data_IF_090504326314
#
_entry.id   IF_090504326314
#
_cell.length_a   1.000
_cell.length_b   1.000
_cell.length_c   1.000
_cell.angle_alpha   90.00
_cell.angle_beta   90.00
_cell.angle_gamma   90.00
#
_symmetry.space_group_name_H-M   'P 1'
#
loop_
_entity.id
_entity.type
_entity.pdbx_description
1 polymer ?
#
# COMPACT_ATOMS: atom_id res chain seq x y z
N UNK A 1 -76.73 22.74 -18.75
CA UNK A 1 -75.94 20.88 -18.86
C UNK A 1 -74.63 21.42 -19.12
N UNK A 2 -73.37 21.97 -18.38
CA UNK A 2 -72.54 22.14 -18.99
C UNK A 2 -71.36 20.48 -18.34
N UNK A 3 -70.82 20.48 -19.74
CA UNK A 3 -70.21 19.00 -18.91
C UNK A 3 -68.71 20.33 -18.73
N UNK A 4 -68.25 20.09 -17.71
CA UNK A 4 -66.57 19.70 -17.29
C UNK A 4 -66.03 18.82 -17.50
N UNK A 5 -65.11 18.58 -18.21
CA UNK A 5 -63.94 17.99 -18.42
C UNK A 5 -62.17 17.49 -18.21
N UNK A 6 -62.68 16.92 -16.63
CA UNK A 6 -61.42 17.09 -15.86
C UNK A 6 -60.40 16.15 -16.63
N UNK A 7 -59.12 17.11 -16.88
CA UNK A 7 -57.72 16.49 -17.46
C UNK A 7 -56.68 16.51 -16.18
N UNK A 8 -57.02 15.25 -16.17
CA UNK A 8 -55.53 14.41 -15.47
C UNK A 8 -54.65 14.70 -15.76
N UNK A 9 -53.43 15.05 -15.43
CA UNK A 9 -52.29 15.68 -15.48
C UNK A 9 -51.28 14.49 -15.01
N UNK A 10 -51.13 13.18 -15.43
CA UNK A 10 -50.20 12.23 -14.66
C UNK A 10 -48.75 12.76 -14.76
N UNK A 11 -48.08 13.21 -13.46
CA UNK A 11 -46.78 13.43 -13.59
C UNK A 11 -45.91 11.72 -13.27
N UNK A 12 -45.18 11.54 -14.89
CA UNK A 12 -44.45 10.58 -14.71
C UNK A 12 -42.65 11.36 -13.95
N UNK A 13 -42.76 10.46 -12.58
CA UNK A 13 -41.16 11.00 -11.87
C UNK A 13 -40.69 9.47 -12.50
N UNK A 14 -39.64 10.14 -13.67
CA UNK A 14 -38.75 9.31 -13.80
C UNK A 14 -37.80 9.37 -12.22
N UNK A 15 -37.95 7.56 -11.83
CA UNK A 15 -36.44 7.56 -10.97
C UNK A 15 -35.38 7.24 -12.00
N UNK A 16 -34.61 8.35 -11.77
CA UNK A 16 -32.91 8.45 -11.86
C UNK A 16 -32.39 7.28 -11.19
N UNK A 17 -32.27 6.24 -11.71
CA UNK A 17 -31.57 5.13 -11.50
C UNK A 17 -30.07 5.47 -10.75
N UNK A 18 -29.73 5.80 -9.86
CA UNK A 18 -28.20 6.13 -9.22
C UNK A 18 -27.12 5.66 -9.86
N UNK A 19 -26.07 6.23 -10.57
CA UNK A 19 -25.09 5.73 -11.68
C UNK A 19 -24.13 5.04 -10.12
N UNK A 20 -24.50 4.12 -10.66
CA UNK A 20 -23.19 2.94 -9.69
C UNK A 20 -21.95 3.17 -9.92
N UNK A 21 -21.43 4.19 -10.55
CA UNK A 21 -20.03 4.53 -10.29
C UNK A 21 -19.69 5.45 -9.40
N UNK A 22 -18.62 5.84 -8.48
CA UNK A 22 -18.27 6.58 -7.84
C UNK A 22 -18.00 8.16 -8.38
N UNK A 23 -17.45 8.99 -7.66
CA UNK A 23 -17.11 10.46 -8.66
C UNK A 23 -15.83 9.74 -8.84
N UNK A 24 -14.93 9.24 -8.00
CA UNK A 24 -13.23 9.14 -8.30
C UNK A 24 -13.50 7.98 -9.63
N UNK A 25 -14.13 6.52 -9.42
CA UNK A 25 -14.08 5.78 -10.85
C UNK A 25 -14.04 6.51 -11.96
N UNK A 26 -15.03 7.45 -12.15
CA UNK A 26 -15.36 8.19 -13.63
C UNK A 26 -14.61 9.10 -13.70
N UNK A 27 -14.16 9.98 -12.79
CA UNK A 27 -12.63 10.27 -13.30
C UNK A 27 -11.55 9.68 -13.72
N UNK A 28 -11.51 8.48 -13.31
CA UNK A 28 -9.94 7.76 -13.52
C UNK A 28 -10.18 7.05 -14.98
N UNK A 29 -11.65 6.87 -15.31
CA UNK A 29 -12.37 6.18 -16.61
C UNK A 29 -12.20 7.67 -17.33
N UNK A 30 -12.44 8.80 -17.27
CA UNK A 30 -12.30 10.02 -18.13
C UNK A 30 -10.90 9.75 -18.63
N UNK A 31 -9.96 9.86 -17.51
CA UNK A 31 -8.60 10.43 -17.85
C UNK A 31 -7.62 9.37 -18.37
N UNK A 32 -8.95 7.87 -18.58
CA UNK A 32 -7.71 6.79 -18.91
C UNK A 32 -6.52 6.40 -18.51
N UNK A 33 -6.53 7.04 -17.00
CA UNK A 33 -4.70 6.51 -16.48
C UNK A 33 -5.39 6.87 -14.77
N UNK A 34 -5.06 5.70 -13.95
CA UNK A 34 -4.60 6.06 -12.40
C UNK A 34 -3.59 7.01 -12.25
N UNK A 35 -4.12 7.99 -11.18
CA UNK A 35 -3.08 8.47 -10.62
C UNK A 35 -2.73 8.05 -9.44
N UNK A 36 -1.18 7.23 -9.08
CA UNK A 36 -1.09 7.16 -7.63
C UNK A 36 -0.13 7.66 -6.76
N UNK A 37 -0.18 8.05 -6.00
CA UNK A 37 1.15 8.43 -4.97
C UNK A 37 1.99 7.58 -4.52
N UNK A 38 3.25 7.48 -4.44
CA UNK A 38 4.31 6.88 -4.40
C UNK A 38 5.35 7.47 -3.63
N UNK A 39 6.40 6.48 -2.91
CA UNK A 39 7.99 7.09 -2.52
C UNK A 39 8.88 6.90 -3.59
N UNK A 40 9.61 7.89 -3.86
CA UNK A 40 10.63 7.76 -5.12
C UNK A 40 11.82 7.63 -4.61
N UNK A 41 11.79 6.74 -3.51
CA UNK A 41 13.67 6.42 -2.97
C UNK A 41 13.44 5.18 -2.12
N UNK A 42 12.52 4.48 -2.11
CA UNK A 42 12.46 3.09 -0.94
C UNK A 42 12.31 2.07 -2.02
N UNK A 43 13.84 1.29 -2.20
CA UNK A 43 13.41 0.69 -2.59
C UNK A 43 12.92 -1.13 -2.19
N UNK A 44 12.21 -2.05 -3.63
CA UNK A 44 11.77 -2.73 -2.93
C UNK A 44 10.19 -2.38 -2.64
N UNK A 45 9.72 -1.12 -2.42
CA UNK A 45 8.66 -0.41 -2.49
C UNK A 45 7.95 0.79 -3.22
N UNK A 46 9.11 1.52 -3.61
CA UNK A 46 8.53 2.62 -4.72
C UNK A 46 9.92 2.96 -5.21
N UNK A 47 10.47 3.03 -6.36
CA UNK A 47 11.93 3.30 -6.79
C UNK A 47 11.68 3.61 -8.45
N UNK A 48 11.58 4.76 -8.85
CA UNK A 48 12.00 4.95 -10.30
C UNK A 48 13.69 4.66 -10.65
N UNK A 49 13.49 3.63 -11.92
CA UNK A 49 15.12 3.59 -12.48
C UNK A 49 15.18 5.14 -13.22
N UNK A 50 16.68 5.61 -13.63
CA UNK A 50 17.10 6.90 -14.48
C UNK A 50 16.11 6.87 -15.85
N UNK A 51 15.25 6.01 -16.08
CA UNK A 51 13.93 6.57 -17.37
C UNK A 51 12.99 6.76 -16.56
N UNK A 52 13.08 6.88 -15.13
CA UNK A 52 11.19 7.18 -14.99
C UNK A 52 10.25 6.05 -15.00
N UNK A 53 11.09 4.59 -14.98
CA UNK A 53 10.45 3.54 -14.69
C UNK A 53 10.06 3.08 -13.60
N UNK A 54 9.09 3.10 -13.09
CA UNK A 54 8.77 3.08 -11.54
C UNK A 54 8.51 1.14 -11.27
N UNK A 55 9.34 0.90 -9.98
CA UNK A 55 9.25 -0.57 -9.52
C UNK A 55 9.09 -0.69 -8.02
N UNK A 56 8.33 -1.50 -7.44
CA UNK A 56 8.25 -1.88 -6.01
C UNK A 56 6.89 -2.52 -5.67
N UNK A 57 6.86 -3.05 -4.59
CA UNK A 57 5.42 -3.75 -3.85
C UNK A 57 4.25 -2.43 -3.90
N UNK A 58 4.60 -1.33 -3.37
CA UNK A 58 3.14 -0.44 -3.55
C UNK A 58 2.80 -0.06 -5.13
N UNK A 59 4.05 0.08 -5.72
CA UNK A 59 3.96 0.58 -7.48
C UNK A 59 2.85 -0.57 -8.29
N UNK A 60 3.30 -1.94 -8.08
CA UNK A 60 2.89 -3.04 -8.61
C UNK A 60 1.40 -3.08 -7.37
N UNK A 61 0.92 -2.66 -6.60
CA UNK A 61 -0.50 -1.96 -6.22
C UNK A 61 -1.39 -1.61 -6.61
N UNK A 62 -0.66 -0.20 -7.55
CA UNK A 62 -1.69 0.46 -8.38
C UNK A 62 -1.18 -0.17 -9.71
N UNK A 63 -0.33 -0.72 -10.53
CA UNK A 63 -0.91 -1.51 -11.46
C UNK A 63 -1.80 -2.42 -11.06
N UNK A 64 -2.19 -3.37 -10.43
CA UNK A 64 -3.02 -4.13 -10.13
C UNK A 64 -4.21 -3.43 -10.19
N UNK A 65 -4.87 -2.50 -9.61
CA UNK A 65 -5.83 -1.54 -9.34
C UNK A 65 -6.01 -1.13 -11.03
N UNK A 66 -5.32 -0.54 -11.67
CA UNK A 66 -5.10 -0.16 -12.77
C UNK A 66 -5.35 -1.69 -14.25
N UNK A 67 -4.89 -2.44 -13.73
CA UNK A 67 -5.29 -3.62 -14.15
C UNK A 67 -6.94 -4.31 -14.42
N UNK A 68 -7.35 -4.07 -13.23
CA UNK A 68 -8.51 -4.29 -12.92
C UNK A 68 -9.84 -3.15 -13.66
N UNK A 69 -9.19 -1.86 -13.53
CA UNK A 69 -10.22 -1.17 -14.76
C UNK A 69 -10.04 -1.07 -16.04
N UNK A 70 -8.70 -1.42 -16.66
CA UNK A 70 -8.03 -0.89 -17.72
C UNK A 70 -7.92 -2.31 -18.51
N UNK A 71 -7.54 -3.22 -17.91
CA UNK A 71 -6.81 -4.62 -18.47
C UNK A 71 -5.45 -4.03 -19.19
N UNK A 72 -4.77 -3.35 -18.24
CA UNK A 72 -3.60 -2.52 -18.85
C UNK A 72 -2.84 -2.16 -17.48
N UNK A 73 -1.63 -2.77 -17.13
CA UNK A 73 -0.94 -2.51 -15.55
C UNK A 73 0.10 -0.58 -16.09
N UNK A 74 -0.04 -0.51 -17.71
CA UNK A 74 0.69 0.54 -17.79
C UNK A 74 -0.14 2.21 -17.51
N UNK A 75 -1.36 2.04 -17.49
CA UNK A 75 -2.30 3.01 -17.38
C UNK A 75 -2.54 3.49 -15.87
N UNK A 76 -1.35 3.87 -15.28
CA UNK A 76 -1.11 4.46 -14.33
C UNK A 76 0.30 5.83 -14.24
N UNK A 77 0.02 6.92 -14.03
CA UNK A 77 0.98 7.83 -13.34
C UNK A 77 1.36 7.58 -12.68
N UNK A 78 2.65 7.66 -11.80
CA UNK A 78 2.89 7.95 -10.47
C UNK A 78 3.32 9.11 -9.86
N UNK A 79 3.03 9.51 -9.05
CA UNK A 79 3.49 11.17 -8.37
C UNK A 79 4.30 10.75 -7.41
N UNK A 80 5.25 11.57 -6.95
CA UNK A 80 6.26 11.07 -6.41
C UNK A 80 6.29 12.24 -5.15
N UNK A 81 6.13 11.37 -4.02
CA UNK A 81 5.49 11.92 -2.43
C UNK A 81 6.33 12.03 -1.64
N UNK A 82 7.28 13.19 -1.22
CA UNK A 82 7.27 13.04 0.91
C UNK A 82 6.33 12.69 1.32
N UNK A 83 6.84 12.18 2.64
CA UNK A 83 6.64 11.13 3.81
C UNK A 83 5.13 13.09 4.57
N UNK A 84 5.67 14.20 4.03
CA UNK A 84 4.98 15.31 4.52
C UNK A 84 3.70 15.68 3.80
N UNK A 85 4.28 14.99 2.12
CA UNK A 85 3.20 16.06 1.73
C UNK A 85 2.23 15.07 0.61
N UNK A 86 2.35 13.61 1.63
CA UNK A 86 1.01 12.41 0.48
C UNK A 86 0.14 12.55 1.08
N UNK A 87 -0.93 13.44 2.37
CA UNK A 87 -1.93 13.46 2.58
C UNK A 87 -2.47 14.49 1.73
N UNK A 88 -1.83 15.91 1.76
CA UNK A 88 -1.89 17.08 0.89
C UNK A 88 -2.09 16.48 -0.51
N UNK A 89 -1.66 16.04 -1.01
CA UNK A 89 -1.81 15.31 -2.43
C UNK A 89 -3.00 14.71 -2.50
N UNK A 90 -3.62 13.96 -1.50
CA UNK A 90 -4.47 12.75 -1.57
C UNK A 90 -5.35 13.73 -1.27
N UNK A 91 -6.04 14.17 -0.09
CA UNK A 91 -6.71 15.61 0.10
C UNK A 91 -7.13 16.52 -1.31
N UNK A 92 -6.31 16.59 -1.05
CA UNK A 92 -6.76 17.91 -2.73
C UNK A 92 -7.26 17.44 -4.06
N UNK A 93 -7.13 16.23 -4.12
CA UNK A 93 -7.56 14.92 -5.18
C UNK A 93 -6.34 15.09 -5.99
N UNK A 94 -5.17 15.33 -5.86
CA UNK A 94 -3.90 15.47 -6.92
C UNK A 94 -3.57 14.10 -7.37
N UNK A 95 -3.92 12.84 -6.29
CA UNK A 95 -4.09 11.29 -6.59
C UNK A 95 -5.06 11.16 -6.56
N UNK A 96 -5.35 9.95 -6.71
CA UNK A 96 -6.61 9.13 -6.24
C UNK A 96 -6.65 8.27 -5.72
N UNK A 97 -5.22 7.69 -5.51
CA UNK A 97 -5.05 6.08 -4.41
C UNK A 97 -3.51 6.64 -4.12
N UNK A 98 -2.92 6.67 -2.42
CA UNK A 98 -2.03 6.74 -1.93
C UNK A 98 -1.54 5.32 -1.75
N UNK A 99 -0.42 4.66 -2.57
CA UNK A 99 0.57 3.28 -2.11
C UNK A 99 1.51 4.06 -2.15
N UNK A 100 2.34 4.17 -0.87
CA UNK A 100 3.06 4.27 -0.23
C UNK A 100 3.86 4.38 1.55
N UNK A 101 4.18 2.59 1.23
CA UNK A 101 4.44 2.22 3.23
C UNK A 101 4.21 3.56 3.65
N UNK A 102 2.68 3.40 3.88
CA UNK A 102 1.61 4.22 4.67
C UNK A 102 0.78 3.35 5.64
N UNK A 103 1.52 3.53 7.08
CA UNK A 103 1.14 3.64 8.10
C UNK A 103 -0.61 3.34 8.42
N UNK A 104 -1.63 3.08 8.91
CA UNK A 104 -2.57 3.02 9.06
C UNK A 104 -2.90 3.41 10.28
N UNK A 105 -3.26 4.58 10.79
CA UNK A 105 -3.61 5.22 12.26
C UNK A 105 -4.81 5.62 12.48
N UNK A 106 -5.25 5.77 13.59
CA UNK A 106 -6.63 6.12 14.06
C UNK A 106 -6.96 7.89 13.40
N UNK A 107 -5.76 8.59 13.90
CA UNK A 107 -5.65 9.79 13.50
C UNK A 107 -5.35 10.08 12.20
N UNK A 108 -4.96 9.49 10.76
CA UNK A 108 -5.07 9.47 9.69
C UNK A 108 -6.08 9.48 9.16
N UNK A 109 -6.64 8.02 9.77
CA UNK A 109 -8.32 8.04 9.10
C UNK A 109 -9.43 8.69 9.47
N UNK A 110 -9.16 9.06 11.05
CA UNK A 110 -10.70 8.98 11.52
C UNK A 110 -10.34 11.30 11.55
N UNK A 111 -9.39 11.61 11.67
CA UNK A 111 -9.12 12.73 11.90
C UNK A 111 -8.53 13.50 10.91
N UNK A 112 -7.91 13.07 9.90
CA UNK A 112 -7.88 13.30 8.32
C UNK A 112 -8.47 13.23 7.18
N UNK A 113 -9.44 12.29 7.20
CA UNK A 113 -10.64 11.99 6.50
C UNK A 113 -10.50 10.81 5.66
N UNK A 114 -9.08 9.95 5.79
CA UNK A 114 -8.73 9.02 4.61
C UNK A 114 -9.24 7.56 4.86
N UNK A 115 -9.84 7.04 4.00
CA UNK A 115 -10.17 5.60 4.55
C UNK A 115 -8.71 4.80 4.05
N UNK A 116 -8.36 3.60 4.79
CA UNK A 116 -7.26 2.83 4.67
C UNK A 116 -7.66 1.92 3.75
N UNK A 117 -7.24 1.24 2.60
CA UNK A 117 -7.34 -0.15 2.43
C UNK A 117 -7.04 -1.34 3.60
N UNK A 118 -7.27 -2.82 2.96
CA UNK A 118 -5.99 -4.02 3.58
C UNK A 118 -4.55 -3.49 4.04
N UNK A 119 -4.43 -4.34 4.73
CA UNK A 119 -3.54 -4.12 5.81
C UNK A 119 -2.21 -4.79 4.21
N UNK A 120 -1.70 -4.43 3.16
CA UNK A 120 -0.42 -4.62 2.64
C UNK A 120 0.35 -5.44 3.01
N UNK A 121 1.37 -4.52 3.86
CA UNK A 121 2.19 -5.52 4.32
C UNK A 121 2.61 -4.79 5.75
N UNK A 122 2.57 -6.02 7.02
CA UNK A 122 2.63 -6.01 8.24
C UNK A 122 4.48 -5.56 8.94
N UNK A 123 4.27 -4.21 9.23
CA UNK A 123 5.75 -3.44 9.42
C UNK A 123 5.68 -3.49 11.06
N UNK A 124 7.20 -2.92 11.44
CA UNK A 124 7.35 -2.81 12.40
C UNK A 124 8.33 -1.47 12.52
N UNK A 125 8.55 -0.53 13.54
CA UNK A 125 9.64 0.37 13.31
C UNK A 125 10.99 -0.30 14.21
N UNK A 126 12.21 -0.32 13.73
CA UNK A 126 13.54 -0.31 14.24
C UNK A 126 14.56 0.13 13.97
N UNK A 127 15.41 0.22 14.53
CA UNK A 127 17.23 1.01 14.72
C UNK A 127 18.11 0.12 13.63
N UNK A 128 18.48 1.12 12.88
CA UNK A 128 20.15 0.81 12.30
C UNK A 128 21.05 1.67 13.01
N UNK A 129 21.82 0.53 13.08
CA UNK A 129 23.28 1.35 14.24
C UNK A 129 24.57 0.60 13.22
N UNK A 130 25.65 1.66 13.73
CA UNK A 130 26.99 0.64 13.07
C UNK A 130 27.65 -0.07 14.03
N UNK A 131 27.66 -1.12 13.54
CA UNK A 131 28.71 -2.42 14.55
C UNK A 131 29.57 -1.49 15.00
N UNK A 132 30.53 -0.63 15.20
CA UNK A 132 31.33 -0.12 15.84
C UNK A 132 30.81 0.77 17.23
N UNK A 133 29.45 1.14 17.66
CA UNK A 133 28.70 1.58 18.21
C UNK A 133 29.06 0.67 19.41
N UNK A 134 29.07 -0.77 19.27
CA UNK A 134 28.93 -1.66 19.93
C UNK A 134 27.41 -1.84 20.65
N UNK A 135 26.69 -1.38 20.14
CA UNK A 135 25.29 -1.87 21.02
C UNK A 135 24.52 -3.56 20.14
N UNK A 136 23.73 -3.88 20.97
CA UNK A 136 23.12 -5.05 20.79
C UNK A 136 21.59 -4.82 20.95
N UNK A 137 21.39 -4.09 21.89
CA UNK A 137 20.15 -3.71 22.12
C UNK A 137 19.57 -1.97 21.90
N UNK A 138 18.04 -1.29 21.44
CA UNK A 138 17.91 -0.34 21.41
C UNK A 138 17.55 0.20 22.87
N UNK A 139 17.57 -0.73 24.10
CA UNK A 139 17.67 -0.16 25.30
C UNK A 139 18.94 0.91 25.82
N UNK A 140 19.88 0.21 24.72
CA UNK A 140 21.29 0.92 25.25
C UNK A 140 21.82 2.01 24.47
N UNK A 141 20.48 2.31 23.92
CA UNK A 141 20.89 3.46 22.77
C UNK A 141 20.50 5.17 23.58
N UNK A 142 20.66 5.12 25.17
CA UNK A 142 20.44 6.22 25.88
C UNK A 142 21.33 7.47 25.65
N UNK A 143 21.25 8.42 25.34
CA UNK A 143 22.16 9.63 24.89
C UNK A 143 22.71 9.88 23.62
N UNK A 144 22.18 8.51 22.89
CA UNK A 144 22.68 8.64 21.02
C UNK A 144 21.75 10.04 20.48
N UNK A 145 22.20 10.12 18.95
CA UNK A 145 21.85 11.23 18.53
C UNK A 145 20.87 9.88 17.42
N UNK A 146 19.68 10.55 16.76
CA UNK A 146 18.81 9.82 16.60
C UNK A 146 18.73 10.33 15.12
N UNK A 147 18.96 10.30 13.73
CA UNK A 147 18.32 10.14 12.55
C UNK A 147 16.83 9.78 12.42
N UNK A 148 16.25 10.68 12.10
CA UNK A 148 14.53 10.13 12.03
C UNK A 148 13.94 10.87 10.13
N UNK A 149 12.93 10.85 9.60
CA UNK A 149 12.36 11.49 8.67
C UNK A 149 11.06 12.17 9.39
N UNK A 150 10.68 13.21 8.82
CA UNK A 150 9.37 14.33 9.85
C UNK A 150 8.41 13.57 9.19
N UNK A 151 7.49 13.53 9.62
CA UNK A 151 6.12 13.57 9.16
C UNK A 151 5.61 12.16 9.51
N UNK A 152 6.11 10.90 9.73
CA UNK A 152 5.98 9.53 9.59
C UNK A 152 5.58 9.40 11.29
N UNK A 153 5.48 8.33 11.16
CA UNK A 153 4.94 7.55 12.72
C UNK A 153 5.96 7.16 13.53
N UNK A 154 6.99 7.08 12.35
CA UNK A 154 8.71 6.94 13.44
C UNK A 154 8.59 8.13 14.16
N UNK A 155 9.12 8.80 13.81
CA UNK A 155 9.10 9.67 14.83
C UNK A 155 8.43 10.53 15.96
N UNK A 156 6.89 9.47 15.92
CA UNK A 156 6.01 9.91 17.16
C UNK A 156 6.65 8.78 18.33
N UNK A 157 6.46 7.78 17.39
CA UNK A 157 6.99 6.18 18.43
C UNK A 157 8.36 6.50 19.11
N UNK A 158 8.94 6.91 18.05
CA UNK A 158 10.73 7.34 19.04
C UNK A 158 10.75 7.83 20.30
N UNK A 159 9.94 9.38 20.36
CA UNK A 159 9.31 9.48 21.78
C UNK A 159 9.15 9.29 22.54
N UNK A 160 7.92 8.05 22.23
CA UNK A 160 7.26 7.27 22.87
C UNK A 160 8.11 6.27 23.68
N UNK A 161 8.70 5.78 22.50
CA UNK A 161 9.66 4.44 23.07
C UNK A 161 10.69 5.35 24.34
N UNK A 162 11.83 6.39 24.09
CA UNK A 162 12.65 6.88 25.08
C UNK A 162 11.67 7.47 25.76
N UNK A 163 10.69 7.72 26.08
CA UNK A 163 10.02 8.41 26.90
C UNK A 163 9.49 6.55 28.43
N UNK A 164 9.04 6.13 27.44
CA UNK A 164 8.46 5.11 28.32
C UNK A 164 9.63 3.94 29.03
N UNK A 165 10.93 3.97 28.67
CA UNK A 165 12.10 3.58 29.01
C UNK A 165 12.97 4.20 29.75
N UNK A 166 12.33 5.62 30.21
CA UNK A 166 13.24 6.48 30.84
C UNK A 166 14.83 6.85 30.36
N UNK A 167 14.77 7.00 28.66
CA UNK A 167 15.82 7.29 28.26
C UNK A 167 15.86 8.65 27.60
N UNK A 168 17.12 9.23 27.13
CA UNK A 168 17.28 10.36 26.63
C UNK A 168 17.90 10.03 25.11
N UNK A 169 17.81 10.93 24.68
CA UNK A 169 18.04 10.72 23.32
C UNK A 169 18.10 12.21 22.21
N UNK A 170 18.62 12.68 21.21
CA UNK A 170 19.20 14.46 20.09
C UNK A 170 17.90 13.32 18.98
N UNK A 171 16.72 13.90 18.91
CA UNK A 171 16.48 13.77 17.71
C UNK A 171 16.95 14.53 16.55
N UNK A 172 17.42 13.84 15.10
CA UNK A 172 18.03 15.08 14.14
C UNK A 172 17.10 14.29 13.27
N UNK A 173 15.81 15.66 13.00
CA UNK A 173 14.95 15.05 11.51
C UNK A 173 15.15 15.91 10.63
N UNK A 174 14.79 15.17 9.13
CA UNK A 174 15.07 15.49 8.31
C UNK A 174 13.90 15.05 7.10
N UNK A 175 13.68 15.78 5.86
CA UNK A 175 12.71 15.92 5.35
C UNK A 175 12.37 14.99 4.47
N UNK A 176 13.50 13.91 3.45
CA UNK A 176 13.25 12.96 2.89
C UNK A 176 14.20 11.80 3.66
N UNK A 177 13.54 10.58 3.34
CA UNK A 177 14.46 9.37 3.42
C UNK A 177 16.06 9.12 3.06
N UNK A 178 16.36 9.80 2.01
CA UNK A 178 17.79 10.27 1.12
C UNK A 178 18.53 10.93 2.60
N UNK A 179 17.58 12.11 2.69
CA UNK A 179 18.34 13.13 3.71
C UNK A 179 18.77 12.48 5.10
N UNK A 180 17.75 11.57 5.30
CA UNK A 180 18.16 11.08 7.10
C UNK A 180 18.87 9.41 6.85
N UNK A 181 19.43 9.07 5.74
CA UNK A 181 19.91 7.85 5.46
C UNK A 181 21.42 8.55 5.56
N UNK A 182 21.57 9.96 4.67
CA UNK A 182 23.06 9.93 4.36
C UNK A 182 23.41 10.44 5.23
N UNK A 183 22.67 11.56 6.11
CA UNK A 183 23.08 11.93 7.55
C UNK A 183 23.69 11.05 8.67
N UNK A 184 22.53 9.90 8.35
CA UNK A 184 23.70 9.14 9.55
C UNK A 184 24.84 8.08 8.73
N UNK A 185 24.87 7.83 7.42
CA UNK A 185 25.93 7.59 6.83
C UNK A 185 27.47 8.40 6.87
N UNK A 186 27.29 9.33 7.05
CA UNK A 186 28.10 10.37 7.16
C UNK A 186 28.80 10.47 8.62
N UNK A 187 27.81 9.81 9.67
CA UNK A 187 28.48 10.55 10.66
C UNK A 187 27.86 11.40 11.89
N UNK A 188 26.63 12.22 11.30
CA UNK A 188 25.65 12.86 11.77
C UNK A 188 24.70 12.67 12.72
N UNK A 189 24.16 11.29 13.12
CA UNK A 189 23.82 10.65 13.93
C UNK A 189 24.57 9.16 14.28
N UNK A 190 24.46 8.56 15.23
CA UNK A 190 24.70 7.62 15.56
C UNK A 190 24.00 6.55 15.27
N UNK A 191 22.59 6.85 15.10
CA UNK A 191 21.54 6.03 14.64
C UNK A 191 20.59 6.40 13.92
N UNK A 192 20.32 5.39 12.96
CA UNK A 192 19.14 5.72 11.97
C UNK A 192 17.79 4.72 12.49
N UNK A 193 16.36 5.56 12.33
CA UNK A 193 15.28 4.95 13.04
C UNK A 193 14.40 4.80 11.78
N UNK A 194 13.32 3.86 11.31
CA UNK A 194 12.55 3.40 10.52
C UNK A 194 11.74 3.03 10.33
N UNK A 195 11.08 2.16 9.95
CA UNK A 195 10.46 0.75 9.51
C UNK A 195 10.89 -0.47 9.31
N UNK A 196 11.22 -1.30 10.02
CA UNK A 196 12.07 -2.33 9.75
C UNK A 196 12.75 -2.78 7.95
N UNK A 197 11.13 -3.29 7.19
CA UNK A 197 11.59 -3.48 5.72
C UNK A 197 12.36 -2.01 4.97
N UNK A 198 12.13 -0.44 5.96
CA UNK A 198 12.71 0.30 5.39
C UNK A 198 14.32 0.29 5.64
N UNK A 199 14.55 0.07 6.86
CA UNK A 199 15.84 0.04 7.65
C UNK A 199 16.96 -0.89 6.84
N UNK A 200 16.35 -2.26 6.32
CA UNK A 200 17.02 -2.90 5.41
C UNK A 200 17.01 -2.40 4.41
N UNK A 201 16.67 -1.84 3.32
CA UNK A 201 16.70 -1.07 2.72
C UNK A 201 17.56 0.17 2.26
N UNK A 202 17.34 1.18 3.16
CA UNK A 202 18.45 1.78 3.18
C UNK A 202 20.13 1.76 3.99
N UNK A 203 19.80 0.24 4.55
CA UNK A 203 21.08 0.36 4.96
C UNK A 203 22.01 -0.61 3.88
N UNK A 204 21.32 -0.88 2.48
CA UNK A 204 22.02 -1.28 1.42
C UNK A 204 22.60 -0.11 0.68
N UNK A 205 22.38 1.52 0.82
CA UNK A 205 22.73 2.27 0.11
C UNK A 205 23.81 3.18 0.74
N UNK A 206 24.00 2.65 2.18
CA UNK A 206 25.26 2.84 2.90
C UNK A 206 26.65 2.73 2.46
N UNK A 207 27.74 3.17 2.51
CA UNK A 207 28.69 3.22 1.55
C UNK A 207 29.56 1.61 2.13
N UNK A 208 28.90 1.29 3.22
CA UNK A 208 29.79 0.10 3.50
C UNK A 208 28.36 -0.41 4.89
N UNK A 209 27.62 -1.02 3.95
CA UNK A 209 26.03 -2.08 4.33
C UNK A 209 26.44 -2.99 5.00
N UNK A 210 27.63 -4.00 5.44
CA UNK A 210 28.30 -4.66 6.29
C UNK A 210 28.57 -4.12 7.73
N UNK A 211 29.03 -3.02 7.85
CA UNK A 211 29.57 -2.34 8.80
C UNK A 211 28.25 -1.99 9.61
N UNK A 212 27.01 -2.41 9.31
CA UNK A 212 26.10 -1.74 9.82
C UNK A 212 24.77 -2.74 10.47
N UNK A 213 24.14 -2.67 11.22
CA UNK A 213 23.11 -3.81 12.05
C UNK A 213 21.87 -3.38 12.30
N UNK A 214 20.94 -3.99 12.40
CA UNK A 214 19.13 -3.39 12.11
C UNK A 214 18.78 -4.37 13.47
N UNK A 215 19.03 -3.24 14.69
CA UNK A 215 19.17 -3.85 16.26
C UNK A 215 17.66 -5.06 16.18
N UNK A 216 17.27 -6.03 17.22
CA UNK A 216 16.39 -7.03 17.30
C UNK A 216 14.84 -6.56 17.80
N UNK A 217 15.01 -5.42 18.47
CA UNK A 217 13.90 -5.22 18.78
C UNK A 217 12.84 -4.41 17.60
N UNK A 218 11.71 -4.52 17.67
CA UNK A 218 10.70 -4.20 17.00
C UNK A 218 9.58 -3.06 18.13
N UNK A 219 9.45 -1.86 17.64
CA UNK A 219 9.22 -0.92 18.89
C UNK A 219 8.04 -0.18 18.98
N UNK A 220 7.17 -0.93 17.30
CA UNK A 220 6.16 0.13 17.13
C UNK A 220 5.31 -1.21 16.33
N UNK A 221 3.68 -0.82 16.10
CA UNK A 221 3.24 -1.83 14.95
C UNK A 221 3.02 -0.68 13.65
N UNK A 222 3.75 -1.15 12.43
CA UNK A 222 3.46 -0.40 11.81
C UNK A 222 2.66 -1.08 10.03
N UNK A 223 1.36 -1.25 10.34
CA UNK A 223 0.21 -1.99 9.68
C UNK A 223 0.20 -0.81 8.10
N UNK A 224 1.02 -1.55 7.31
CA UNK A 224 1.00 -0.24 6.20
C UNK A 224 0.05 -0.99 5.54
N UNK A 225 -0.57 0.41 4.50
CA UNK A 225 -1.83 0.22 3.49
C UNK A 225 -2.00 1.15 2.52
N UNK A 226 -2.61 1.09 1.60
CA UNK A 226 -2.96 1.82 0.48
C UNK A 226 -4.27 2.91 0.89
N UNK A 227 -3.81 4.26 0.90
CA UNK A 227 -5.35 5.21 1.55
C UNK A 227 -5.64 6.04 0.73
N UNK A 228 -7.07 6.15 0.56
CA UNK A 228 -8.29 6.94 -0.29
C UNK A 228 -8.56 8.05 0.39
N UNK A 229 -9.43 8.79 -0.36
CA UNK A 229 -9.92 9.89 0.26
C UNK A 229 -11.81 9.37 1.03
N UNK A 230 -12.36 9.89 1.90
CA UNK A 230 -13.36 9.02 2.64
C UNK A 230 -14.78 9.64 1.74
N UNK A 231 -15.56 9.03 1.78
CA UNK A 231 -16.98 9.40 0.79
C UNK A 231 -17.28 8.82 -0.69
N UNK A 232 -16.25 7.88 -0.67
CA UNK A 232 -16.09 7.18 -2.42
C UNK A 232 -16.30 5.72 -1.87
N UNK A 233 -16.80 4.75 -1.17
CA UNK A 233 -16.95 4.02 -1.12
C UNK A 233 -17.25 2.74 -1.86
N UNK A 234 -17.17 3.23 -3.36
CA UNK A 234 -17.18 2.77 -4.71
C UNK A 234 -15.83 2.33 -4.61
N UNK A 235 -15.01 3.52 -4.83
CA UNK A 235 -13.78 3.51 -5.28
C UNK A 235 -12.71 2.78 -3.93
N UNK A 236 -13.21 3.24 -3.02
CA UNK A 236 -12.56 2.60 -1.31
C UNK A 236 -12.60 0.59 -1.91
N UNK A 237 -13.97 0.43 -2.25
CA UNK A 237 -14.47 -1.08 -2.40
C UNK A 237 -13.40 -1.87 -3.29
N UNK A 238 -13.43 -0.91 -4.51
CA UNK A 238 -12.32 -1.35 -5.72
C UNK A 238 -10.89 -1.12 -5.18
N UNK A 239 -10.47 -0.28 -4.52
CA UNK A 239 -8.40 -0.77 -3.90
C UNK A 239 -9.07 -1.73 -2.99
N UNK A 240 -9.92 -2.03 -2.03
CA UNK A 240 -9.44 -3.05 -1.05
C UNK A 240 -9.78 -4.39 -1.35
N UNK A 241 -10.36 -4.59 -2.60
CA UNK A 241 -10.92 -5.86 -3.24
C UNK A 241 -10.01 -6.15 -4.12
N UNK A 242 -8.69 -5.06 -4.68
CA UNK A 242 -7.80 -5.53 -5.28
C UNK A 242 -6.83 -6.08 -4.69
N UNK A 243 -6.95 -6.09 -3.16
CA UNK A 243 -5.72 -6.40 -2.87
C UNK A 243 -6.18 -7.98 -2.32
N UNK A 244 -7.52 -8.31 -1.70
CA UNK A 244 -8.11 -9.37 -1.61
C UNK A 244 -8.21 -10.16 -2.86
N UNK A 245 -8.53 -9.88 -3.79
CA UNK A 245 -8.19 -10.78 -5.30
C UNK A 245 -6.87 -11.21 -5.17
N UNK A 246 -5.79 -10.26 -5.04
CA UNK A 246 -4.42 -11.18 -5.08
C UNK A 246 -4.07 -12.05 -3.91
N UNK A 247 -4.72 -12.10 -2.44
CA UNK A 247 -4.28 -12.85 -1.83
C UNK A 247 -4.98 -13.68 -1.62
N UNK A 248 -6.39 -13.77 -2.51
CA UNK A 248 -7.21 -15.22 -2.66
C UNK A 248 -6.61 -16.18 -3.73
N UNK A 249 -6.20 -15.39 -4.57
CA UNK A 249 -5.58 -16.23 -5.63
C UNK A 249 -3.98 -16.60 -5.13
N UNK A 250 -3.32 -16.35 -4.55
CA UNK A 250 -2.42 -16.74 -3.93
C UNK A 250 -2.84 -18.21 -3.49
N UNK A 251 -4.32 -17.69 -2.12
CA UNK A 251 -4.67 -19.17 -1.24
C UNK A 251 -4.94 -20.06 -2.37
N UNK A 252 -5.69 -19.72 -3.42
CA UNK A 252 -6.05 -20.82 -4.63
C UNK A 252 -5.16 -20.76 -5.45
N UNK A 253 -3.88 -21.05 -5.08
CA UNK A 253 -2.96 -21.95 -6.01
C UNK A 253 -2.95 -20.79 -7.57
N UNK A 254 -3.75 -19.96 -8.25
CA UNK A 254 -3.59 -19.57 -9.09
C UNK A 254 -2.65 -17.37 -9.35
N UNK A 255 -1.83 -17.93 -9.99
CA UNK A 255 -1.10 -16.95 -10.59
C UNK A 255 -0.98 -16.79 -12.18
N UNK A 256 0.34 -15.30 -12.21
CA UNK A 256 0.02 -14.95 -13.39
C UNK A 256 0.49 -15.48 -14.66
N UNK A 257 0.91 -17.15 -14.34
CA UNK A 257 1.75 -17.93 -15.38
C UNK A 257 0.35 -19.20 -15.94
N UNK A 258 -0.21 -19.07 -14.94
CA UNK A 258 -1.48 -20.18 -14.99
C UNK A 258 -2.70 -20.08 -15.12
N UNK A 259 -3.36 -18.78 -14.84
CA UNK A 259 -4.21 -18.35 -14.85
C UNK A 259 -5.45 -18.14 -16.19
N UNK A 260 -4.84 -18.36 -17.66
CA UNK A 260 -5.37 -18.87 -18.35
C UNK A 260 -6.07 -20.24 -18.03
N UNK A 261 -5.38 -21.38 -17.68
CA UNK A 261 -5.64 -22.58 -17.64
C UNK A 261 -6.76 -22.50 -16.67
N UNK A 262 -6.80 -21.97 -15.86
CA UNK A 262 -7.48 -22.11 -14.33
C UNK A 262 -8.88 -21.25 -14.87
N UNK A 263 -9.17 -21.08 -15.50
CA UNK A 263 -10.13 -20.29 -16.11
C UNK A 263 -11.18 -21.47 -16.40
N UNK A 264 -10.59 -22.92 -16.48
CA UNK A 264 -11.61 -24.03 -16.52
C UNK A 264 -11.30 -24.70 -15.54
N UNK A 265 -10.55 -24.34 -14.63
CA UNK A 265 -10.78 -25.20 -13.06
C UNK A 265 -12.39 -25.69 -13.04
N UNK A 266 -12.60 -26.63 -11.67
CA UNK A 266 -13.93 -26.96 -11.78
C UNK A 266 -14.09 -26.38 -10.06
N UNK A 267 -13.06 -25.65 -9.32
CA UNK A 267 -13.11 -25.09 -8.19
C UNK A 267 -14.41 -24.42 -8.17
N UNK A 268 -15.20 -24.15 -7.72
CA UNK A 268 -16.18 -22.69 -7.55
C UNK A 268 -15.56 -21.70 -6.78
N UNK A 269 -14.60 -21.60 -6.18
CA UNK A 269 -13.96 -20.43 -5.65
C UNK A 269 -12.87 -19.85 -6.75
N UNK A 270 -12.28 -20.79 -7.27
CA UNK A 270 -11.57 -19.88 -8.48
C UNK A 270 -12.59 -19.88 -9.71
N UNK A 271 -13.48 -20.51 -10.30
CA UNK A 271 -14.68 -19.56 -11.20
C UNK A 271 -15.45 -18.44 -10.76
N UNK A 272 -15.46 -18.12 -9.55
CA UNK A 272 -15.57 -16.98 -9.15
C UNK A 272 -14.94 -15.87 -8.69
N UNK A 273 -13.85 -15.72 -8.22
CA UNK A 273 -12.38 -15.48 -8.43
C UNK A 273 -12.31 -14.67 -10.17
N UNK A 274 -11.93 -15.19 -10.93
CA UNK A 274 -11.53 -15.06 -11.77
C UNK A 274 -12.75 -15.13 -12.94
N UNK A 275 -14.17 -14.54 -12.50
CA UNK A 275 -15.22 -14.15 -12.94
C UNK A 275 -15.70 -14.85 -13.87
N UNK A 276 -15.82 -16.19 -14.18
CA UNK A 276 -16.09 -17.38 -14.60
C UNK A 276 -17.77 -17.43 -14.53
N UNK A 277 -17.67 -17.76 -13.06
CA UNK A 277 -19.02 -17.80 -12.31
C UNK A 277 -19.67 -16.02 -11.83
N UNK A 278 -20.51 -16.21 -11.12
CA UNK A 278 -21.56 -15.08 -10.73
C UNK A 278 -20.76 -13.34 -11.80
N UNK A 279 -21.32 -12.35 -11.12
CA UNK A 279 -21.33 -11.21 -11.68
C UNK A 279 -20.72 -9.81 -10.13
N UNK A 280 -19.37 -10.82 -9.85
CA UNK A 280 -19.21 -10.01 -8.52
C UNK A 280 -18.23 -9.08 -8.82
N UNK A 281 -17.92 -8.57 -10.61
CA UNK A 281 -17.85 -6.73 -10.84
C UNK A 281 -18.68 -5.74 -11.02
N UNK A 282 -20.10 -6.29 -11.18
CA UNK A 282 -20.83 -5.26 -11.48
C UNK A 282 -21.17 -4.32 -9.92
N UNK A 283 -20.89 -4.72 -8.87
CA UNK A 283 -21.07 -4.26 -7.85
C UNK A 283 -19.77 -3.19 -7.43
N UNK A 284 -18.94 -3.43 -7.75
CA UNK A 284 -17.81 -2.59 -8.24
C UNK A 284 -17.28 -1.73 -9.02
N UNK A 285 -18.44 -1.40 -10.05
CA UNK A 285 -18.54 -1.16 -11.28
C UNK A 285 -17.27 -1.06 -12.47
N UNK A 286 -16.78 -2.48 -12.30
CA UNK A 286 -15.82 -2.87 -12.79
C UNK A 286 -16.63 -4.06 -13.94
N UNK A 287 -15.66 -4.77 -14.71
CA UNK A 287 -15.94 -5.78 -15.84
C UNK A 287 -15.78 -7.20 -14.82
N UNK A 288 -16.64 -8.57 -15.16
CA UNK A 288 -16.98 -9.55 -14.14
C UNK A 288 -15.18 -10.22 -14.40
N UNK A 289 -14.19 -10.05 -15.00
CA UNK A 289 -12.93 -10.57 -15.71
C UNK A 289 -12.21 -9.81 -14.63
N UNK A 290 -12.58 -8.51 -13.40
CA UNK A 290 -11.33 -8.05 -13.41
C UNK A 290 -10.56 -8.36 -12.61
N UNK A 291 -10.57 -9.33 -12.04
CA UNK A 291 -9.62 -10.16 -10.72
C UNK A 291 -9.06 -10.85 -11.61
N UNK A 292 -9.25 -11.39 -12.65
CA UNK A 292 -8.57 -12.07 -13.52
C UNK A 292 -7.29 -11.51 -14.03
N UNK A 293 -7.88 -10.24 -14.44
CA UNK A 293 -7.01 -8.67 -15.19
C UNK A 293 -5.82 -8.50 -14.40
N UNK A 294 -6.05 -8.36 -13.07
CA UNK A 294 -4.84 -8.34 -11.79
C UNK A 294 -4.20 -9.71 -11.83
N UNK A 295 -4.54 -10.70 -11.94
CA UNK A 295 -3.30 -11.91 -11.61
C UNK A 295 -2.36 -12.11 -13.14
N UNK A 296 -3.35 -11.57 -13.94
CA UNK A 296 -2.65 -11.53 -15.58
C UNK A 296 -1.69 -10.86 -15.70
N UNK A 297 -1.99 -9.76 -15.63
CA UNK A 297 -1.28 -8.55 -15.47
C UNK A 297 -0.36 -8.26 -14.76
N UNK A 298 0.00 -8.84 -13.43
CA UNK A 298 0.62 -8.22 -12.46
C UNK A 298 1.23 -9.33 -11.65
N UNK A 299 -0.16 -10.41 -11.53
CA UNK A 299 0.16 -11.52 -10.74
C UNK A 299 -0.61 -11.57 -9.03
N UNK A 300 -0.34 -12.82 -8.48
CA UNK A 300 -1.30 -12.29 -6.70
C UNK A 300 0.05 -12.05 -5.78
N UNK A 301 -0.66 -12.36 -4.81
CA UNK A 301 0.24 -11.45 -3.78
C UNK A 301 1.90 -11.81 -3.19
N UNK A 302 1.41 -13.11 -3.54
CA UNK A 302 3.01 -14.22 -3.10
C UNK A 302 3.98 -14.02 -4.66
N UNK A 303 3.69 -13.39 -5.70
CA UNK A 303 4.43 -13.13 -6.67
C UNK A 303 4.94 -11.90 -6.76
N UNK A 304 4.19 -11.00 -6.26
CA UNK A 304 4.33 -9.31 -6.09
C UNK A 304 5.83 -9.11 -4.66
N UNK A 305 5.10 -9.80 -3.48
CA UNK A 305 6.31 -9.99 -2.54
C UNK A 305 7.62 -10.16 -2.87
N UNK A 306 7.73 -11.94 -3.41
CA UNK A 306 8.94 -12.38 -3.61
C UNK A 306 9.71 -11.47 -4.40
N UNK A 307 8.95 -10.68 -6.01
CA UNK A 307 10.55 -10.40 -6.28
C UNK A 307 10.25 -9.00 -6.13
N UNK A 308 9.97 -8.10 -5.23
CA UNK A 308 10.05 -7.03 -5.17
C UNK A 308 10.88 -7.40 -3.56
N UNK A 309 10.62 -7.78 -2.68
CA UNK A 309 10.52 -7.97 -1.28
C UNK A 309 11.38 -8.98 -1.22
N UNK A 310 11.40 -9.83 -1.12
CA UNK A 310 11.27 -11.76 -0.80
C UNK A 310 12.81 -12.40 -1.18
N UNK A 311 12.85 -13.85 -0.98
CA UNK A 311 14.18 -14.06 -1.66
C UNK A 311 14.71 -14.00 -3.01
N UNK A 312 13.91 -13.39 -4.28
CA UNK A 312 13.99 -13.38 -5.17
C UNK A 312 14.86 -12.02 -5.63
N UNK A 313 14.66 -11.09 -4.48
CA UNK A 313 14.75 -9.45 -5.03
C UNK A 313 16.22 -9.31 -3.78
N UNK A 314 16.62 -8.22 -4.38
CA UNK A 314 17.87 -7.78 -3.54
C UNK A 314 17.78 -7.55 -1.50
N UNK A 315 17.09 -7.14 -1.13
CA UNK A 315 16.10 -7.02 -0.32
C UNK A 315 16.31 -8.55 1.11
N UNK A 316 15.71 -9.51 0.33
CA UNK A 316 15.79 -11.05 0.88
C UNK A 316 14.96 -10.99 2.07
N UNK A 317 13.70 -10.02 2.13
CA UNK A 317 12.79 -9.89 3.67
C UNK A 317 12.06 -11.42 3.43
N UNK A 318 12.37 -12.19 4.69
CA UNK A 318 11.27 -13.41 4.84
C UNK A 318 9.43 -12.89 5.20
N UNK A 319 8.75 -13.79 4.49
CA UNK A 319 7.19 -13.28 4.97
C UNK A 319 7.06 -12.86 6.11
N UNK A 320 7.26 -13.80 7.65
CA UNK A 320 6.84 -13.33 8.44
C UNK A 320 5.40 -13.15 8.53
N UNK A 321 5.13 -11.99 9.20
CA UNK A 321 3.67 -11.78 8.96
C UNK A 321 3.03 -11.02 8.13
N UNK A 322 3.80 -11.44 7.06
CA UNK A 322 2.97 -10.89 5.74
C UNK A 322 2.50 -12.32 4.83
N UNK A 323 2.53 -13.54 5.49
CA UNK A 323 2.17 -14.80 4.93
C UNK A 323 1.35 -14.79 4.91
N UNK A 324 0.36 -15.63 4.47
CA UNK A 324 -1.16 -16.63 4.57
C UNK A 324 -1.56 -16.65 5.59
N UNK A 325 -2.25 -16.57 5.78
CA UNK A 325 -3.01 -17.21 7.38
C UNK A 325 -2.73 -18.83 7.28
N UNK A 326 -2.81 -19.53 6.34
CA UNK A 326 -2.76 -20.73 5.94
C UNK A 326 -1.29 -21.02 6.90
N UNK A 327 -0.44 -20.08 6.31
CA UNK A 327 0.91 -20.26 6.54
C UNK A 327 1.45 -19.45 7.82
N UNK A 328 0.50 -19.16 9.14
CA UNK A 328 0.73 -18.49 10.01
C UNK A 328 1.41 -16.78 10.03
N UNK A 329 1.41 -16.05 8.86
CA UNK A 329 1.07 -14.98 8.71
C UNK A 329 -0.94 -14.40 8.65
N UNK A 330 -1.03 -13.24 8.87
CA UNK A 330 -1.98 -12.15 8.92
C UNK A 330 -2.86 -11.83 7.29
N UNK A 331 -1.96 -12.46 6.25
CA UNK A 331 -2.93 -12.04 5.17
C UNK A 331 -3.92 -13.16 4.85
N UNK A 332 -4.77 -12.32 4.82
CA UNK A 332 -6.43 -12.94 4.98
C UNK A 332 -7.39 -12.49 4.24
N UNK A 333 -7.63 -13.24 2.71
CA UNK A 333 -8.84 -12.78 2.21
C UNK A 333 -10.39 -13.06 2.96
N UNK A 334 -11.23 -12.09 2.79
CA UNK A 334 -12.56 -12.30 2.61
C UNK A 334 -13.14 -13.23 1.12
N UNK A 335 -13.92 -13.80 1.40
CA UNK A 335 -14.44 -15.19 0.18
C UNK A 335 -14.85 -13.77 -1.21
N UNK A 336 -14.87 -13.83 -2.43
CA UNK A 336 -15.42 -13.78 -3.59
C UNK A 336 -16.88 -14.58 -3.53
N UNK A 337 -17.84 -13.92 -2.62
CA UNK A 337 -19.49 -14.81 -3.06
C UNK A 337 -20.37 -13.74 -3.09
#
# INVERSE_FOLDING_TARGET
MKNSVSLALLFAVAFAAPSLAGPTLDQVKKRDSLVCGSNPGLAGFGLPDDKGQWTGFDVEFCRAVASAIFNDPKKVRFVPLTAKDRFTALQSGEIDVLSRNTTWTQSREVGQGFEFGPVTYYDGQGFLVRKKLNVSSALELSGASICVQQGTTSELNLADYFRTHDMKYEPVAFATADETIKAYDTGRCDVFTTDMSQAYAERSKTANPDDHIVLPEVISKEPLGPAVRQGDDQWFNIVKWTHYAMVQAEELNVNSKNVDEKLKDPNPEVKRLLGVEGNFGEGLGLTQDWAYRIIKNVGNYGEVFERNLGDSSKLKIKRGLNALWTNKGLQYSPPVR
#
